data_IF_252002204943
#
_entry.id   IF_252002204943
#
_cell.length_a   1.000
_cell.length_b   1.000
_cell.length_c   1.000
_cell.angle_alpha   90.00
_cell.angle_beta   90.00
_cell.angle_gamma   90.00
#
_symmetry.space_group_name_H-M   'P 1'
#
loop_
_entity.id
_entity.type
_entity.pdbx_description
1 polymer ?
#
# COMPACT_ATOMS: atom_id res chain seq x y z
N UNK A 1 -6.09 30.47 -15.39
CA UNK A 1 -5.05 30.88 -16.16
C UNK A 1 -4.12 32.01 -15.75
N UNK A 2 -2.63 31.55 -15.54
CA UNK A 2 -1.27 32.28 -14.68
C UNK A 2 -0.78 32.91 -16.08
N UNK A 3 -0.91 33.79 -16.24
CA UNK A 3 -0.35 34.72 -16.78
C UNK A 3 0.99 35.02 -16.41
N UNK A 4 2.31 34.86 -17.05
CA UNK A 4 3.84 35.12 -16.93
C UNK A 4 4.02 36.23 -17.95
N UNK A 5 3.99 37.31 -18.03
CA UNK A 5 4.46 38.67 -19.16
C UNK A 5 3.43 38.24 -20.66
N UNK A 6 2.00 37.75 -19.93
CA UNK A 6 0.71 37.52 -20.83
C UNK A 6 0.98 36.29 -21.82
N UNK A 7 1.46 34.99 -21.29
CA UNK A 7 1.82 33.75 -21.84
C UNK A 7 1.68 32.91 -20.55
N UNK A 8 0.41 31.89 -20.63
CA UNK A 8 -0.22 30.85 -20.25
C UNK A 8 1.15 30.08 -19.90
N UNK A 9 1.48 29.94 -18.69
CA UNK A 9 2.75 29.02 -18.69
C UNK A 9 1.97 27.52 -18.29
N UNK A 10 2.72 26.80 -19.02
CA UNK A 10 1.80 25.20 -18.50
C UNK A 10 2.96 24.99 -17.78
N UNK A 11 1.77 23.71 -16.60
CA UNK A 11 2.87 23.49 -15.45
C UNK A 11 3.17 21.91 -16.41
N UNK A 12 4.22 21.25 -15.43
CA UNK A 12 4.41 19.95 -15.78
C UNK A 12 3.33 19.02 -15.64
N UNK A 13 2.70 19.21 -15.03
CA UNK A 13 1.29 18.23 -14.41
C UNK A 13 0.14 18.18 -15.76
N UNK A 14 0.44 19.58 -16.33
CA UNK A 14 -0.31 20.05 -17.24
C UNK A 14 0.07 19.32 -18.38
N UNK A 15 1.28 19.50 -18.88
CA UNK A 15 1.94 18.66 -19.82
C UNK A 15 1.66 16.88 -19.45
N UNK A 16 2.02 16.51 -18.65
CA UNK A 16 1.95 15.45 -18.76
C UNK A 16 0.32 14.72 -18.47
N UNK A 17 -0.69 15.49 -19.00
CA UNK A 17 -1.97 15.38 -18.97
C UNK A 17 -2.29 15.33 -20.63
N UNK A 18 -1.04 16.24 -21.30
CA UNK A 18 -1.50 16.13 -23.07
C UNK A 18 -1.09 14.76 -23.43
N UNK A 19 0.12 14.54 -22.98
CA UNK A 19 0.85 13.49 -22.75
C UNK A 19 -0.12 12.43 -23.05
N UNK A 20 -0.71 11.87 -22.12
CA UNK A 20 -1.70 11.08 -21.67
C UNK A 20 -2.88 10.98 -22.78
N UNK A 21 -2.97 12.06 -22.70
CA UNK A 21 -4.50 12.52 -23.79
C UNK A 21 -4.03 12.36 -25.42
N UNK A 22 -2.84 12.43 -25.84
CA UNK A 22 -2.31 11.87 -27.19
C UNK A 22 -2.02 10.85 -27.34
N UNK A 23 -1.76 10.33 -26.01
CA UNK A 23 -1.47 8.52 -26.12
C UNK A 23 0.75 8.92 -26.22
N UNK A 24 0.81 9.96 -26.41
CA UNK A 24 2.72 9.66 -26.33
C UNK A 24 3.50 9.33 -25.17
N UNK A 25 2.95 9.65 -23.89
CA UNK A 25 3.47 8.49 -22.40
C UNK A 25 1.80 8.58 -21.89
N UNK A 26 1.70 7.31 -21.14
CA UNK A 26 0.50 6.82 -20.82
C UNK A 26 0.59 7.00 -18.77
N UNK A 27 0.78 8.26 -18.75
CA UNK A 27 1.18 8.67 -17.27
C UNK A 27 -0.05 8.18 -16.48
N UNK A 28 -1.02 7.77 -16.99
CA UNK A 28 -2.15 7.05 -15.77
C UNK A 28 -2.19 5.67 -15.86
N UNK A 29 -1.28 5.12 -16.55
CA UNK A 29 -1.06 3.64 -16.52
C UNK A 29 -1.00 2.93 -14.99
N UNK A 30 -0.71 3.38 -14.25
CA UNK A 30 0.04 3.42 -12.94
C UNK A 30 -0.85 4.23 -12.11
N UNK A 31 -1.15 3.94 -10.76
CA UNK A 31 -2.13 4.87 -10.04
C UNK A 31 -2.74 4.27 -8.71
N UNK A 32 -3.34 4.57 -8.04
CA UNK A 32 -3.57 4.41 -6.75
C UNK A 32 -4.72 2.75 -7.23
N UNK A 33 -5.27 2.46 -7.89
CA UNK A 33 -6.17 1.73 -8.56
C UNK A 33 -6.48 0.78 -7.71
N UNK A 34 -5.62 -0.23 -6.76
CA UNK A 34 -5.99 -0.91 -5.53
C UNK A 34 -6.79 -0.38 -4.56
N UNK A 35 -8.21 -1.20 -4.12
CA UNK A 35 -8.98 -0.78 -3.61
C UNK A 35 -7.86 -0.71 -1.57
N UNK A 36 -8.72 -0.25 -1.39
CA UNK A 36 -8.12 -0.02 0.32
C UNK A 36 -8.79 -0.64 1.19
N UNK A 37 -10.06 -1.08 0.71
CA UNK A 37 -10.97 -2.47 1.00
C UNK A 37 -11.39 -3.08 -0.04
N UNK A 38 -10.88 -4.46 0.02
CA UNK A 38 -12.11 -5.19 -1.07
C UNK A 38 -13.01 -6.39 -0.45
N UNK A 39 -12.31 -6.71 0.86
CA UNK A 39 -13.53 -8.00 1.76
C UNK A 39 -14.56 -7.32 1.83
N UNK A 40 -15.72 -8.21 2.41
CA UNK A 40 -16.87 -8.57 2.76
C UNK A 40 -17.68 -7.39 1.63
N UNK A 41 -17.45 -7.73 0.04
CA UNK A 41 -18.00 -6.96 -1.03
C UNK A 41 -19.25 -7.66 -1.55
N UNK A 42 -20.42 -7.67 -2.22
CA UNK A 42 -20.92 -8.06 -3.25
C UNK A 42 -20.09 -8.85 -4.32
N UNK A 43 -18.95 -8.49 -4.76
CA UNK A 43 -18.04 -8.58 -6.25
C UNK A 43 -17.49 -10.04 -5.74
N UNK A 44 -16.88 -10.33 -4.64
CA UNK A 44 -16.65 -11.45 -3.87
C UNK A 44 -17.15 -12.35 -3.03
N UNK A 45 -18.75 -12.27 -3.88
CA UNK A 45 -19.80 -12.95 -2.58
C UNK A 45 -19.48 -14.40 -3.50
N UNK A 46 -19.39 -15.65 -2.99
CA UNK A 46 -19.97 -16.68 -3.29
C UNK A 46 -20.55 -17.58 -2.52
N UNK A 47 -21.32 -16.97 -1.62
CA UNK A 47 -21.93 -17.78 -0.82
C UNK A 47 -23.47 -18.12 -1.43
N UNK A 48 -23.69 -19.14 -0.51
CA UNK A 48 -25.55 -20.17 -1.25
C UNK A 48 -26.26 -18.97 -0.91
N UNK A 49 -26.30 -18.37 -0.15
CA UNK A 49 -27.67 -17.40 0.26
C UNK A 49 -27.59 -15.89 0.20
N UNK A 50 -26.74 -15.49 -0.42
CA UNK A 50 -26.15 -13.86 -0.76
C UNK A 50 -26.20 -13.11 -0.08
N UNK A 51 -24.79 -14.13 1.22
CA UNK A 51 -24.39 -13.05 2.18
C UNK A 51 -22.60 -12.29 2.01
N UNK A 52 -23.22 -11.61 1.31
CA UNK A 52 -21.92 -11.42 0.97
C UNK A 52 -20.60 -10.65 1.87
N UNK A 53 -21.22 -9.99 3.25
CA UNK A 53 -20.57 -9.30 3.79
C UNK A 53 -20.01 -10.61 5.19
N UNK A 54 -20.76 -11.74 5.19
CA UNK A 54 -20.13 -12.89 6.08
C UNK A 54 -19.18 -13.80 4.71
N UNK A 55 -19.46 -13.48 3.81
CA UNK A 55 -18.69 -14.85 3.17
C UNK A 55 -17.05 -14.70 3.06
N UNK A 56 -16.48 -13.44 2.90
CA UNK A 56 -15.14 -13.29 2.36
C UNK A 56 -15.18 -12.09 3.59
N UNK A 57 -15.36 -12.16 4.96
CA UNK A 57 -14.94 -11.25 5.56
C UNK A 57 -13.38 -11.08 6.30
N UNK A 58 -12.72 -9.69 6.84
CA UNK A 58 -11.38 -9.36 7.11
C UNK A 58 -10.32 -10.58 7.72
N UNK A 59 -10.76 -11.28 8.05
CA UNK A 59 -9.84 -12.36 8.73
C UNK A 59 -9.70 -13.50 7.62
N UNK A 60 -10.63 -13.44 6.86
CA UNK A 60 -10.45 -14.48 5.75
C UNK A 60 -9.36 -13.73 4.56
N UNK A 61 -8.98 -12.45 4.35
CA UNK A 61 -8.50 -11.71 3.69
C UNK A 61 -6.76 -11.94 3.64
N UNK A 62 -6.39 -12.47 5.00
CA UNK A 62 -5.26 -12.97 5.29
C UNK A 62 -5.04 -14.22 4.50
N UNK A 63 -5.64 -14.93 4.14
CA UNK A 63 -5.37 -16.09 3.55
C UNK A 63 -6.18 -16.63 2.44
N UNK A 64 -7.18 -15.70 2.04
CA UNK A 64 -7.75 -16.00 0.28
C UNK A 64 -7.67 -15.09 -0.06
N UNK A 65 -7.15 -15.43 -1.52
CA UNK A 65 -7.16 -14.52 -2.52
C UNK A 65 -8.44 -13.94 -3.24
N UNK A 66 -8.27 -12.53 -3.67
CA UNK A 66 -9.43 -12.17 -4.19
C UNK A 66 -9.38 -13.07 -5.95
N UNK A 67 -10.67 -12.47 -6.49
CA UNK A 67 -10.76 -12.76 -7.94
C UNK A 67 -10.80 -11.94 -8.76
N UNK A 68 -11.38 -10.43 -8.14
CA UNK A 68 -11.82 -9.65 -9.14
C UNK A 68 -11.18 -8.28 -8.66
N UNK A 69 -10.17 -7.85 -7.73
CA UNK A 69 -9.60 -6.87 -7.46
C UNK A 69 -8.61 -7.16 -6.41
N UNK A 70 -7.63 -6.31 -5.81
CA UNK A 70 -7.10 -6.74 -4.75
C UNK A 70 -7.13 -5.59 -3.73
N UNK A 71 -6.65 -5.84 -2.26
CA UNK A 71 -6.36 -4.52 -2.01
C UNK A 71 -4.77 -4.30 -0.74
N UNK A 72 -4.51 -3.21 -0.50
CA UNK A 72 -3.41 -2.93 0.01
C UNK A 72 -3.70 -1.80 1.01
N UNK A 73 -2.60 -1.07 2.22
CA UNK A 73 -2.50 0.03 2.20
C UNK A 73 -1.94 0.97 0.82
N UNK A 74 -2.19 1.75 0.49
CA UNK A 74 -1.62 3.18 -0.23
C UNK A 74 -1.11 2.26 -1.44
N UNK A 75 -2.11 1.49 -1.84
CA UNK A 75 -1.75 0.59 -2.77
C UNK A 75 -2.09 1.33 -4.18
N UNK A 76 -0.49 0.77 -5.09
CA UNK A 76 -0.60 1.26 -6.15
C UNK A 76 -0.16 -0.04 -7.34
N UNK A 77 -1.18 -0.01 -8.80
CA UNK A 77 -0.88 -0.72 -9.69
C UNK A 77 -1.20 -0.39 -11.06
N UNK A 78 -1.33 -1.16 -11.82
CA UNK A 78 -1.35 -0.49 -13.35
C UNK A 78 -3.06 -0.49 -13.31
N UNK A 79 -3.52 -0.02 -15.18
CA UNK A 79 -4.88 0.82 -14.65
C UNK A 79 -5.77 -1.68 -15.22
N UNK A 80 -4.76 -2.23 -15.47
CA UNK A 80 -5.48 -3.50 -15.36
C UNK A 80 -5.97 -4.35 -13.98
N UNK A 81 -5.31 -3.81 -13.13
CA UNK A 81 -4.89 -4.58 -11.73
C UNK A 81 -4.63 -6.10 -12.01
N UNK A 82 -3.08 -5.83 -12.60
CA UNK A 82 -2.31 -7.07 -12.66
C UNK A 82 -0.96 -7.29 -11.22
N UNK A 83 -0.55 -6.30 -11.70
CA UNK A 83 0.44 -6.03 -10.77
C UNK A 83 0.01 -4.95 -9.77
N UNK A 84 0.32 -5.63 -8.17
CA UNK A 84 0.32 -4.55 -7.09
C UNK A 84 1.22 -4.28 -6.33
N UNK A 85 1.66 -3.14 -5.74
CA UNK A 85 2.47 -2.60 -4.72
C UNK A 85 1.75 -1.94 -3.80
N UNK A 86 1.86 -2.46 -2.54
CA UNK A 86 1.19 -2.09 -1.54
C UNK A 86 2.11 -2.09 -0.73
N UNK A 87 1.79 -1.53 1.13
CA UNK A 87 2.61 -1.75 2.19
C UNK A 87 2.34 -2.23 3.64
N UNK A 88 2.96 -3.02 4.15
CA UNK A 88 2.30 -3.73 4.84
C UNK A 88 3.60 -3.48 6.30
N UNK A 89 3.02 -3.08 7.22
CA UNK A 89 3.43 -2.45 8.51
C UNK A 89 3.09 -3.97 10.07
N UNK A 90 4.14 -3.81 10.53
CA UNK A 90 4.15 -4.85 12.20
C UNK A 90 4.81 -3.92 13.08
N UNK A 91 3.89 -3.92 14.66
CA UNK A 91 4.55 -2.78 15.49
C UNK A 91 5.33 -4.63 16.53
N UNK A 92 5.34 -5.44 16.19
CA UNK A 92 5.26 -6.61 17.50
C UNK A 92 4.61 -6.51 18.48
N UNK A 93 3.07 -6.31 18.30
CA UNK A 93 2.26 -6.11 19.32
C UNK A 93 0.89 -7.03 18.70
N UNK A 94 0.46 -6.52 17.02
CA UNK A 94 -0.91 -7.00 16.51
C UNK A 94 -0.27 -9.09 16.08
N UNK A 95 -1.53 -9.49 15.98
CA UNK A 95 -1.18 -10.87 15.65
C UNK A 95 -1.38 -10.88 13.94
N UNK A 96 -1.45 -10.55 13.52
CA UNK A 96 -1.17 -10.17 12.06
C UNK A 96 -0.07 -9.21 11.25
N UNK A 97 -0.21 -8.79 10.17
CA UNK A 97 0.31 -7.98 9.84
C UNK A 97 -0.34 -6.94 9.20
N UNK A 98 -0.10 -5.90 9.25
CA UNK A 98 -1.37 -4.63 8.84
C UNK A 98 -0.86 -4.31 7.12
N UNK A 99 -1.40 -4.79 6.85
CA UNK A 99 -1.44 -4.89 5.38
C UNK A 99 -2.92 -4.64 4.41
N UNK A 100 -3.67 -4.06 5.37
CA UNK A 100 -4.92 -3.86 4.99
C UNK A 100 -5.49 -3.18 5.54
N UNK A 101 -6.63 -1.90 5.42
CA UNK A 101 -7.33 -1.26 6.52
C UNK A 101 -8.55 -1.96 7.17
N UNK A 102 -8.59 -2.29 8.44
CA UNK A 102 -9.36 -2.12 9.40
C UNK A 102 -10.68 -2.02 9.41
N UNK A 103 -11.52 -2.90 9.30
CA UNK A 103 -13.28 -1.61 9.04
C UNK A 103 -14.46 -3.00 9.75
N UNK A 104 -15.50 -2.35 10.04
CA UNK A 104 -17.03 -3.10 10.14
C UNK A 104 -18.01 -3.50 8.54
N UNK A 105 -17.97 -4.72 8.67
CA UNK A 105 -19.00 -4.71 7.52
C UNK A 105 -20.55 -4.28 7.79
N UNK A 106 -21.19 -4.12 6.58
CA UNK A 106 -22.34 -3.85 6.90
C UNK A 106 -23.19 -4.03 8.51
N UNK A 107 -23.54 -5.06 8.69
CA UNK A 107 -24.01 -5.69 9.70
C UNK A 107 -23.42 -5.57 11.03
N UNK A 108 -22.07 -5.28 10.87
CA UNK A 108 -20.92 -4.79 12.45
C UNK A 108 -21.35 -3.29 12.38
N UNK A 109 -21.12 -2.45 11.42
CA UNK A 109 -21.09 -0.89 11.77
C UNK A 109 -22.66 -0.31 12.22
N UNK A 110 -22.50 0.83 12.68
CA UNK A 110 -23.74 1.69 12.76
C UNK A 110 -24.56 2.24 11.77
N UNK A 111 -23.70 2.61 10.89
CA UNK A 111 -23.87 3.10 9.79
C UNK A 111 -23.82 2.92 8.26
N UNK A 112 -23.44 1.41 8.31
CA UNK A 112 -22.88 0.64 7.31
C UNK A 112 -21.49 0.22 7.46
N UNK A 113 -20.94 -0.14 6.28
CA UNK A 113 -19.45 -0.47 6.20
C UNK A 113 -18.72 1.23 6.92
N UNK A 114 -17.61 0.55 7.71
CA UNK A 114 -16.84 1.73 8.15
C UNK A 114 -15.35 1.09 8.56
N UNK A 115 -14.77 1.87 7.96
CA UNK A 115 -12.95 1.74 8.45
C UNK A 115 -12.55 2.39 9.39
N UNK A 116 -12.42 1.20 10.70
CA UNK A 116 -11.65 2.12 11.93
C UNK A 116 -10.25 1.78 11.72
N UNK A 117 -9.41 2.48 10.79
CA UNK A 117 -8.08 2.64 10.97
C UNK A 117 -8.10 3.94 10.28
N UNK A 118 -7.15 4.55 10.98
CA UNK A 118 -6.73 6.30 11.02
C UNK A 118 -5.51 6.57 10.27
N UNK A 119 -6.01 6.80 8.46
CA UNK A 119 -5.54 7.30 7.38
C UNK A 119 -5.68 8.61 6.45
N UNK A 120 -5.21 8.87 6.13
CA UNK A 120 -5.06 10.50 5.05
C UNK A 120 -4.37 10.57 3.99
N UNK A 121 -5.50 10.90 2.92
CA UNK A 121 -5.19 11.79 1.75
C UNK A 121 -4.35 12.88 1.40
N UNK A 122 -2.91 12.62 2.09
CA UNK A 122 -2.75 14.25 1.48
C UNK A 122 -2.18 14.72 0.18
N UNK A 123 -1.54 13.61 -0.91
CA UNK A 123 -1.50 14.13 -2.27
C UNK A 123 -1.62 13.46 -2.96
N UNK A 124 -1.62 13.79 -4.41
CA UNK A 124 -2.32 13.21 -5.48
C UNK A 124 -1.84 13.87 -7.06
N UNK A 125 -1.66 13.90 -7.89
CA UNK A 125 -1.85 14.21 -8.72
C UNK A 125 -2.67 13.89 -10.01
N UNK A 126 -3.50 14.84 -10.33
CA UNK A 126 -3.87 13.79 -11.60
C UNK A 126 -4.01 12.84 -12.44
N UNK A 127 -2.24 12.75 -12.93
CA UNK A 127 -1.28 11.58 -13.42
C UNK A 127 -0.91 10.65 -12.79
N UNK A 128 -1.22 11.34 -11.45
CA UNK A 128 -0.59 10.50 -10.54
C UNK A 128 1.20 10.29 -10.09
N UNK A 129 1.93 10.73 -10.52
CA UNK A 129 2.88 11.03 -10.90
C UNK A 129 3.50 11.80 -9.84
N UNK A 130 3.36 12.55 -8.66
CA UNK A 130 2.97 12.12 -7.33
C UNK A 130 1.68 11.70 -6.81
N UNK A 131 2.25 11.40 -5.18
CA UNK A 131 1.01 10.51 -4.14
C UNK A 131 1.60 10.99 -3.00
N UNK A 132 0.89 11.11 -1.92
CA UNK A 132 1.49 11.28 -0.76
C UNK A 132 -0.09 10.41 0.48
N UNK A 133 0.26 9.67 0.93
CA UNK A 133 -0.51 9.39 2.05
C UNK A 133 0.12 9.04 3.54
N UNK A 134 -0.51 9.41 4.64
CA UNK A 134 -0.28 9.16 5.58
C UNK A 134 -1.41 8.01 6.38
N UNK A 135 -0.79 6.70 6.97
CA UNK A 135 -1.11 6.11 7.81
C UNK A 135 -0.24 5.96 9.09
N UNK A 136 -1.62 6.10 10.11
CA UNK A 136 -1.44 6.11 11.28
C UNK A 136 -1.34 4.89 12.38
N UNK A 137 -0.23 4.25 12.68
CA UNK A 137 -0.07 2.75 13.11
C UNK A 137 0.33 3.04 14.62
N UNK A 138 -0.47 2.68 15.36
CA UNK A 138 -0.34 2.40 17.07
C UNK A 138 0.46 1.49 17.19
N UNK A 139 1.62 1.93 18.69
CA UNK A 139 2.91 0.79 19.17
C UNK A 139 1.57 0.28 19.86
N UNK A 140 0.37 0.20 20.26
CA UNK A 140 0.17 -0.93 21.14
C UNK A 140 -1.22 -1.64 20.40
N UNK A 141 -0.93 -2.95 20.92
CA UNK A 141 -2.06 -3.98 19.67
C UNK A 141 -3.37 -3.42 19.19
N UNK A 142 -3.87 -3.48 18.44
CA UNK A 142 -4.80 -2.86 18.08
C UNK A 142 -6.14 -3.32 18.56
N UNK A 143 -7.44 -2.32 18.76
CA UNK A 143 -8.44 -3.01 19.54
C UNK A 143 -9.53 -3.33 19.10
N UNK A 144 -9.46 -4.39 18.04
CA UNK A 144 -10.37 -4.88 17.24
C UNK A 144 -11.77 -5.66 18.03
N UNK A 145 -11.53 -6.53 18.78
CA UNK A 145 -12.75 -6.51 19.27
C UNK A 145 -13.21 -5.75 20.44
N UNK A 146 -12.61 -4.88 20.25
CA UNK A 146 -13.82 -3.50 21.24
C UNK A 146 -14.21 -2.88 20.46
N UNK A 147 -13.70 -2.39 19.12
CA UNK A 147 -14.32 -1.49 17.80
C UNK A 147 -15.34 -2.73 17.36
N UNK A 148 -15.45 -3.92 17.47
CA UNK A 148 -17.27 -4.44 16.91
C UNK A 148 -17.52 -4.69 18.05
N UNK A 149 -17.17 -4.87 18.94
CA UNK A 149 -18.65 -5.41 20.64
C UNK A 149 -18.98 -3.80 20.75
N UNK A 150 -18.53 -2.95 20.63
CA UNK A 150 -19.18 -1.62 21.46
C UNK A 150 -19.79 -1.16 20.28
N UNK A 151 -19.55 -0.92 18.19
CA UNK A 151 -20.44 -0.78 17.42
C UNK A 151 -21.47 -1.46 17.39
N UNK A 152 -21.74 -3.07 18.11
CA UNK A 152 -22.71 -3.39 17.54
C UNK A 152 -23.67 -3.49 18.64
N UNK A 153 -22.88 -2.65 19.68
CA UNK A 153 -24.07 -2.41 20.85
C UNK A 153 -24.93 -0.58 20.51
N UNK A 154 -24.63 -0.04 20.05
CA UNK A 154 -25.13 0.74 19.35
C UNK A 154 -26.04 0.94 18.10
N UNK A 155 -26.50 1.56 18.75
CA UNK A 155 -28.21 1.93 17.28
C UNK A 155 -27.79 3.31 16.47
N UNK A 156 -28.74 3.56 15.73
CA UNK A 156 -28.86 4.55 14.17
C UNK A 156 -28.84 5.81 14.55
N UNK A 157 -29.51 5.97 16.25
CA UNK A 157 -29.56 7.55 16.56
C UNK A 157 -27.71 7.49 16.80
N UNK A 158 -27.40 6.62 17.36
CA UNK A 158 -25.64 6.61 18.19
C UNK A 158 -25.06 7.31 17.31
N UNK A 159 -23.61 7.89 17.76
CA UNK A 159 -22.35 8.31 16.74
C UNK A 159 -21.35 6.72 17.01
N UNK A 160 -21.13 6.76 15.79
CA UNK A 160 -19.95 5.23 15.68
C UNK A 160 -19.08 5.55 16.87
N UNK A 161 -18.41 4.77 16.51
CA UNK A 161 -17.18 4.20 18.12
C UNK A 161 -16.11 3.91 17.33
N UNK A 162 -15.45 4.98 17.28
CA UNK A 162 -14.07 4.94 16.19
C UNK A 162 -12.48 4.75 17.16
N UNK A 163 -11.58 4.28 16.44
CA UNK A 163 -10.62 4.29 17.04
C UNK A 163 -9.82 5.39 17.86
N UNK A 164 -10.38 6.54 17.58
CA UNK A 164 -9.81 7.82 18.40
C UNK A 164 -10.65 7.62 20.09
N UNK A 165 -11.77 7.01 19.83
CA UNK A 165 -12.51 6.79 20.64
C UNK A 165 -11.96 5.46 21.98
N UNK A 166 -11.20 4.88 21.54
CA UNK A 166 -10.54 4.05 22.28
C UNK A 166 -9.31 4.23 23.60
N UNK A 167 -9.35 5.77 23.43
CA UNK A 167 -7.92 6.05 23.67
C UNK A 167 -6.63 5.67 23.37
N UNK A 168 -6.58 4.30 22.23
CA UNK A 168 -5.12 4.26 22.36
C UNK A 168 -4.04 5.07 21.41
N UNK A 169 -4.77 6.90 21.10
CA UNK A 169 -4.01 7.71 20.91
C UNK A 169 -3.52 8.77 21.81
N UNK A 170 -3.92 8.62 23.19
CA UNK A 170 -4.16 9.52 24.37
C UNK A 170 -2.74 9.50 25.00
N UNK A 171 -2.27 8.54 24.92
CA UNK A 171 -0.36 8.72 25.03
C UNK A 171 0.77 9.25 24.13
N UNK A 172 0.00 9.32 22.95
CA UNK A 172 1.14 9.77 21.78
C UNK A 172 1.73 8.19 21.18
N UNK A 173 1.56 7.17 21.77
CA UNK A 173 2.14 6.35 21.21
C UNK A 173 1.63 5.47 19.51
N UNK A 174 1.86 5.96 19.00
CA UNK A 174 1.75 5.93 17.72
C UNK A 174 2.77 6.25 16.37
N UNK A 175 2.67 5.60 15.40
CA UNK A 175 3.91 5.96 14.60
C UNK A 175 2.87 6.68 13.15
N UNK A 176 3.86 7.84 12.38
CA UNK A 176 2.82 8.51 11.40
C UNK A 176 3.93 7.26 10.20
N UNK A 177 3.54 6.68 9.56
CA UNK A 177 3.72 6.48 8.52
C UNK A 177 3.28 7.52 6.85
N UNK A 178 4.09 8.39 6.72
CA UNK A 178 4.13 9.02 5.25
C UNK A 178 4.31 7.69 4.45
N UNK A 179 3.89 7.65 3.30
CA UNK A 179 3.68 6.35 1.70
C UNK A 179 3.80 7.64 0.60
N UNK A 180 4.98 7.97 0.44
CA UNK A 180 5.14 8.69 -0.67
C UNK A 180 5.59 7.94 -2.16
N UNK A 181 4.97 8.35 -3.24
CA UNK A 181 4.96 7.65 -4.51
C UNK A 181 5.12 8.81 -5.63
N UNK A 182 6.28 8.72 -6.19
CA UNK A 182 6.67 9.38 -7.52
C UNK A 182 7.21 8.76 -9.00
N UNK A 183 7.02 9.33 -10.04
CA UNK A 183 7.19 8.93 -11.38
C UNK A 183 8.35 9.50 -11.74
N UNK A 184 9.47 8.87 -12.22
CA UNK A 184 10.46 9.48 -13.24
C UNK A 184 10.10 10.43 -13.81
N UNK A 185 10.74 11.09 -14.48
CA UNK A 185 10.65 12.66 -15.08
C UNK A 185 10.24 12.19 -16.77
N UNK A 186 11.28 11.21 -17.00
CA UNK A 186 10.91 10.74 -18.40
C UNK A 186 10.07 9.33 -19.20
N UNK A 187 10.08 8.76 -18.27
CA UNK A 187 9.48 7.22 -18.13
C UNK A 187 7.80 7.22 -17.04
N UNK A 188 6.62 7.15 -17.27
CA UNK A 188 6.14 6.79 -16.89
C UNK A 188 5.79 5.59 -15.94
N UNK A 189 6.66 4.59 -16.49
CA UNK A 189 6.77 3.09 -15.92
C UNK A 189 7.60 2.66 -14.87
N UNK A 190 8.55 3.94 -14.45
CA UNK A 190 9.34 4.18 -13.81
C UNK A 190 9.18 4.54 -12.36
N UNK A 191 8.49 3.68 -11.18
CA UNK A 191 7.91 4.02 -9.97
C UNK A 191 8.93 4.16 -8.84
N UNK A 192 8.86 5.08 -7.87
CA UNK A 192 9.92 5.64 -6.67
C UNK A 192 9.13 5.56 -5.62
N UNK A 193 9.55 4.68 -4.29
CA UNK A 193 8.57 4.54 -3.26
C UNK A 193 9.44 5.13 -2.17
N UNK A 194 8.75 6.18 -0.99
CA UNK A 194 9.79 6.36 -0.30
C UNK A 194 8.61 6.04 0.92
N UNK A 195 9.28 5.45 2.05
CA UNK A 195 8.07 5.85 3.69
C UNK A 195 8.92 5.22 4.20
N UNK A 196 8.78 6.70 5.40
CA UNK A 196 9.27 7.52 6.29
C UNK A 196 8.19 6.86 7.47
N UNK A 197 8.25 6.64 8.70
CA UNK A 197 7.38 6.07 9.89
C UNK A 197 8.14 6.92 11.06
N UNK A 198 7.51 7.87 11.42
CA UNK A 198 8.04 8.52 12.76
C UNK A 198 7.55 7.92 14.24
N UNK A 199 8.43 8.00 15.10
CA UNK A 199 7.80 7.35 15.95
C UNK A 199 7.62 9.03 16.66
N UNK A 200 6.27 8.91 17.28
CA UNK A 200 5.61 10.03 17.84
C UNK A 200 5.56 9.77 19.28
N UNK A 201 6.00 8.40 20.17
CA UNK A 201 5.85 8.23 21.24
C UNK A 201 6.82 8.92 22.17
N UNK A 202 6.79 8.42 23.33
CA UNK A 202 7.77 9.00 24.11
C UNK A 202 8.73 7.93 24.56
N UNK A 203 8.30 6.77 23.82
CA UNK A 203 9.61 5.81 23.95
C UNK A 203 9.79 4.50 23.17
N UNK A 204 11.39 4.26 23.03
CA UNK A 204 11.86 3.68 22.18
C UNK A 204 11.00 2.42 21.39
N UNK A 205 10.47 2.30 20.06
CA UNK A 205 9.17 1.78 19.53
C UNK A 205 9.80 0.57 18.18
N UNK A 206 9.49 -0.22 18.17
CA UNK A 206 9.69 -1.59 17.16
C UNK A 206 9.05 -1.38 15.66
N UNK A 207 9.22 -1.45 15.30
CA UNK A 207 8.54 -1.61 13.49
C UNK A 207 9.37 -2.30 12.77
N UNK A 208 8.85 -3.24 11.93
CA UNK A 208 8.94 -3.32 10.62
C UNK A 208 7.99 -3.42 9.58
N UNK A 209 8.32 -3.24 8.32
CA UNK A 209 8.20 -2.19 7.06
C UNK A 209 7.96 -2.82 5.93
N UNK A 210 7.31 -4.04 5.16
CA UNK A 210 6.99 -4.32 4.26
C UNK A 210 6.57 -4.06 2.56
N UNK A 211 6.90 -3.50 1.85
CA UNK A 211 6.81 -3.37 0.43
C UNK A 211 6.47 -4.46 -0.52
N UNK A 212 5.46 -4.98 -0.50
CA UNK A 212 4.63 -5.82 -1.18
C UNK A 212 4.60 -5.54 -2.80
N UNK A 213 5.29 -7.11 -3.41
CA UNK A 213 4.34 -6.83 -5.16
C UNK A 213 4.10 -8.27 -5.55
N UNK A 214 2.73 -8.03 -5.63
CA UNK A 214 1.92 -8.87 -6.16
C UNK A 214 1.67 -9.38 -7.50
N UNK A 215 1.17 -10.47 -7.83
CA UNK A 215 -0.05 -10.11 -9.13
C UNK A 215 -1.12 -11.03 -8.91
N UNK A 216 -2.23 -10.09 -9.11
CA UNK A 216 -3.83 -10.58 -8.88
C UNK A 216 -3.47 -11.79 -9.55
N UNK A 217 -4.43 -13.06 -8.06
CA UNK A 217 -4.76 -14.33 -9.13
C UNK A 217 -5.66 -14.34 -9.99
N UNK A 218 -5.58 -14.65 -11.36
CA UNK A 218 -5.99 -14.67 -12.13
C UNK A 218 -5.90 -16.15 -12.68
N UNK A 219 -4.52 -17.00 -12.41
CA UNK A 219 -4.32 -18.46 -13.00
C UNK A 219 -5.07 -19.61 -12.28
N UNK A 220 -6.06 -19.41 -10.94
CA UNK A 220 -6.82 -20.43 -10.16
C UNK A 220 -7.83 -20.47 -10.62
N UNK A 221 -8.58 -19.81 -11.51
CA UNK A 221 -10.15 -19.65 -11.92
C UNK A 221 -10.70 -20.13 -13.41
N UNK A 222 -9.89 -20.80 -13.96
CA UNK A 222 -9.64 -21.43 -15.22
C UNK A 222 -10.34 -20.60 -16.49
N UNK A 223 -10.06 -19.68 -16.38
CA UNK A 223 -10.36 -18.93 -17.83
C UNK A 223 -8.71 -18.63 -18.35
N UNK A 224 -7.96 -18.25 -17.58
CA UNK A 224 -6.34 -17.95 -18.09
C UNK A 224 -5.65 -18.75 -17.08
N UNK A 225 -4.57 -19.99 -17.81
CA UNK A 225 -3.84 -20.16 -17.33
C UNK A 225 -2.49 -20.20 -16.46
N UNK A 226 -1.84 -18.90 -17.49
CA UNK A 226 -0.84 -18.11 -17.11
C UNK A 226 -0.44 -17.32 -15.77
N UNK A 227 0.81 -18.42 -15.15
CA UNK A 227 1.00 -17.53 -13.80
C UNK A 227 2.16 -16.67 -14.27
N UNK A 228 2.17 -15.97 -13.75
CA UNK A 228 3.19 -14.52 -13.54
C UNK A 228 4.51 -15.08 -13.10
N UNK A 229 5.39 -14.43 -12.29
CA UNK A 229 6.66 -14.73 -11.73
C UNK A 229 7.59 -13.42 -10.80
N UNK A 230 7.65 -13.80 -9.97
CA UNK A 230 8.86 -12.71 -9.13
C UNK A 230 9.78 -13.87 -8.30
N UNK A 231 11.38 -13.47 -9.06
CA UNK A 231 12.50 -14.10 -8.02
C UNK A 231 13.54 -13.74 -7.63
N UNK A 232 14.36 -13.57 -7.01
CA UNK A 232 15.13 -12.46 -6.21
C UNK A 232 16.58 -13.00 -7.61
N UNK A 233 16.95 -11.72 -7.84
CA UNK A 233 17.95 -11.63 -8.60
C UNK A 233 19.59 -11.05 -8.27
N UNK A 234 19.38 -10.20 -7.09
CA UNK A 234 20.38 -9.90 -6.23
C UNK A 234 20.04 -9.83 -4.96
N UNK A 235 20.93 -9.21 -3.72
CA UNK A 235 20.49 -8.93 -2.67
C UNK A 235 19.36 -8.24 -2.27
N UNK A 236 19.14 -7.20 -2.88
CA UNK A 236 18.74 -6.07 -2.89
C UNK A 236 17.49 -6.08 -4.06
N UNK A 237 17.30 -6.71 -4.78
CA UNK A 237 16.25 -6.73 -6.47
C UNK A 237 16.19 -8.31 -6.86
N UNK A 238 14.79 -7.77 -6.98
CA UNK A 238 13.63 -9.02 -7.78
C UNK A 238 13.36 -8.65 -8.62
N UNK A 239 13.53 -9.49 -10.03
CA UNK A 239 12.54 -9.12 -10.99
C UNK A 239 11.40 -9.99 -11.10
N UNK A 240 10.59 -9.34 -11.34
CA UNK A 240 9.10 -9.50 -11.72
C UNK A 240 8.98 -10.08 -13.62
N UNK A 241 8.17 -10.69 -13.88
CA UNK A 241 7.51 -11.25 -15.30
C UNK A 241 6.20 -11.33 -15.47
N UNK A 242 5.38 -10.74 -16.31
CA UNK A 242 4.16 -10.69 -16.86
C UNK A 242 4.05 -10.28 -18.29
N UNK A 243 3.20 -11.19 -18.95
CA UNK A 243 3.30 -11.28 -20.16
C UNK A 243 2.85 -9.88 -20.74
N UNK A 244 1.72 -9.48 -20.19
CA UNK A 244 1.42 -7.84 -20.89
C UNK A 244 2.02 -6.83 -20.25
N UNK A 245 2.56 -6.73 -18.87
CA UNK A 245 3.12 -5.65 -18.12
C UNK A 245 5.01 -5.58 -18.56
N UNK A 246 5.38 -6.83 -19.01
CA UNK A 246 6.79 -7.19 -19.33
C UNK A 246 7.87 -7.77 -17.95
N UNK A 247 9.05 -7.63 -18.12
CA UNK A 247 9.93 -7.41 -16.83
C UNK A 247 9.54 -6.39 -16.68
N UNK A 248 10.14 -6.45 -14.63
CA UNK A 248 10.26 -5.03 -14.13
C UNK A 248 11.12 -5.43 -12.77
N UNK A 249 11.60 -4.18 -12.56
CA UNK A 249 12.60 -4.87 -11.17
C UNK A 249 12.65 -4.23 -9.94
N UNK A 250 11.99 -5.41 -9.42
CA UNK A 250 11.72 -4.38 -7.36
C UNK A 250 13.18 -4.26 -6.72
N UNK A 251 13.92 -2.93 -7.02
CA UNK A 251 15.18 -2.44 -6.07
C UNK A 251 15.04 -2.01 -4.85
N UNK A 252 15.22 -2.03 -3.62
CA UNK A 252 15.79 -1.93 -2.68
C UNK A 252 16.87 -1.05 -2.23
N UNK A 253 16.81 -0.35 -1.48
CA UNK A 253 18.14 0.47 -1.15
C UNK A 253 18.40 -0.14 0.92
N UNK A 254 18.85 -0.24 1.12
CA UNK A 254 19.75 -0.15 2.71
C UNK A 254 18.80 0.79 3.52
N UNK A 255 18.03 0.34 4.58
CA UNK A 255 17.73 1.69 5.13
C UNK A 255 19.11 1.99 6.70
N UNK A 256 19.22 3.38 6.77
CA UNK A 256 19.79 4.09 7.68
C UNK A 256 19.48 3.38 9.18
N UNK A 257 19.90 3.00 9.72
CA UNK A 257 19.97 2.50 10.94
C UNK A 257 19.68 3.51 11.97
N UNK A 258 18.38 3.97 12.26
CA UNK A 258 17.61 4.25 13.48
C UNK A 258 17.31 3.81 14.51
N UNK A 259 17.62 2.63 14.51
CA UNK A 259 17.68 1.86 16.30
C UNK A 259 18.77 1.67 16.95
N UNK A 260 19.99 2.56 16.95
CA UNK A 260 21.29 2.81 17.66
C UNK A 260 22.34 2.37 17.28
N UNK A 261 21.75 0.90 16.26
CA UNK A 261 23.25 0.32 15.71
C UNK A 261 23.85 1.00 14.67
N UNK A 262 25.60 0.23 13.95
CA UNK A 262 25.84 0.98 13.19
C UNK A 262 25.78 0.24 11.66
N UNK A 263 25.15 -0.63 11.61
CA UNK A 263 24.82 -1.57 10.40
C UNK A 263 23.47 -1.22 10.12
N UNK A 264 23.34 -0.96 8.70
CA UNK A 264 22.01 -0.42 8.33
C UNK A 264 21.05 -1.54 8.29
N UNK A 265 19.68 -1.36 7.89
CA UNK A 265 18.92 -2.18 8.15
C UNK A 265 18.50 -2.59 6.59
N UNK A 266 19.20 -3.85 6.40
CA UNK A 266 19.36 -4.65 5.82
C UNK A 266 17.38 -5.53 5.09
N UNK A 267 17.13 -5.55 4.11
CA UNK A 267 15.75 -6.45 4.02
C UNK A 267 16.05 -7.40 3.62
N UNK A 268 15.15 -8.80 3.95
CA UNK A 268 15.31 -9.79 4.04
C UNK A 268 13.97 -9.99 2.57
N UNK A 269 14.29 -10.60 1.28
CA UNK A 269 12.89 -10.83 0.42
C UNK A 269 12.97 -12.06 0.54
N UNK A 270 11.30 -11.68 0.93
CA UNK A 270 10.49 -13.22 1.29
C UNK A 270 9.83 -13.36 0.03
N UNK A 271 8.99 -14.74 -0.11
CA UNK A 271 8.54 -14.82 -1.44
C UNK A 271 7.44 -16.22 -1.51
N UNK A 272 6.13 -15.96 -1.35
CA UNK A 272 5.00 -16.80 -1.82
C UNK A 272 4.22 -17.03 -2.58
N UNK A 273 3.10 -17.95 -3.23
CA UNK A 273 2.17 -17.45 -4.01
C UNK A 273 0.67 -16.37 -3.60
N UNK A 274 0.23 -15.64 -4.24
CA UNK A 274 -1.13 -15.16 -4.20
C UNK A 274 -1.97 -16.10 -3.94
N UNK A 275 -1.99 -17.86 -3.91
CA UNK A 275 -3.06 -18.54 -3.88
C UNK A 275 -3.38 -18.63 -2.33
N UNK A 276 -4.63 -19.13 -2.46
CA UNK A 276 -6.10 -19.39 -1.10
C UNK A 276 -4.98 -20.63 -0.35
N UNK A 277 -5.37 -20.42 1.15
CA UNK A 277 -4.62 -21.03 2.03
C UNK A 277 -6.01 -21.86 2.24
N UNK A 278 -6.44 -23.12 1.64
CA UNK A 278 -7.32 -24.05 2.04
C UNK A 278 -7.51 -24.59 3.27
N UNK A 279 -6.25 -25.21 3.48
CA UNK A 279 -6.00 -25.46 4.75
C UNK A 279 -6.42 -25.14 5.76
N UNK A 280 -6.24 -23.64 6.21
CA UNK A 280 -6.45 -23.14 7.59
C UNK A 280 -7.63 -22.80 7.24
N UNK A 281 -8.18 -22.07 6.13
CA UNK A 281 -9.48 -21.76 6.19
C UNK A 281 -10.91 -22.69 6.37
N UNK A 282 -10.87 -23.90 5.69
CA UNK A 282 -11.58 -24.80 5.04
C UNK A 282 -10.76 -25.89 6.09
N UNK A 283 -10.25 -26.29 6.74
CA UNK A 283 -9.39 -27.70 7.16
C UNK A 283 -9.50 -28.84 5.78
N UNK A 284 -8.80 -28.19 4.51
CA UNK A 284 -8.47 -29.37 3.67
C UNK A 284 -7.74 -30.23 3.60
N UNK A 285 -7.10 -30.90 3.14
CA UNK A 285 -6.39 -32.19 3.49
C UNK A 285 -4.54 -31.41 2.76
N UNK A 286 -4.41 -30.44 2.03
CA UNK A 286 -3.81 -30.12 1.06
C UNK A 286 -3.90 -28.67 0.61
N UNK A 287 -2.80 -27.74 0.77
CA UNK A 287 -3.02 -26.78 -0.55
C UNK A 287 -2.19 -26.82 -1.75
N UNK A 288 -2.64 -26.16 -2.85
CA UNK A 288 -2.31 -26.62 -4.45
C UNK A 288 -0.64 -26.71 -4.23
N UNK A 289 -0.45 -25.34 -4.10
CA UNK A 289 1.17 -24.80 -3.35
C UNK A 289 1.37 -24.75 -1.75
N UNK A 290 2.51 -25.38 -1.33
CA UNK A 290 2.78 -25.45 -0.28
C UNK A 290 3.18 -23.79 0.69
N UNK A 291 3.28 -23.16 -0.67
CA UNK A 291 3.56 -21.13 -0.08
C UNK A 291 1.81 -20.61 -1.03
N UNK A 292 1.51 -20.37 0.23
CA UNK A 292 0.22 -19.42 0.21
C UNK A 292 0.44 -17.78 0.81
N UNK A 293 -0.85 -17.09 0.60
CA UNK A 293 -1.07 -15.71 0.59
C UNK A 293 -0.63 -15.58 2.13
N UNK A 294 -0.87 -16.27 2.97
CA UNK A 294 -0.34 -15.62 4.44
C UNK A 294 0.83 -16.15 4.97
N UNK A 295 1.76 -16.58 4.20
CA UNK A 295 3.05 -16.70 4.63
C UNK A 295 4.14 -16.05 5.27
N UNK A 296 3.85 -14.47 4.87
CA UNK A 296 4.22 -13.76 5.06
C UNK A 296 3.85 -13.36 6.65
N UNK A 297 2.90 -13.59 7.47
CA UNK A 297 2.04 -13.25 8.46
C UNK A 297 3.00 -14.78 9.31
N UNK A 298 2.85 -15.68 8.85
CA UNK A 298 3.67 -16.70 9.48
C UNK A 298 5.06 -16.65 9.49
N UNK A 299 5.52 -15.95 8.63
CA UNK A 299 7.27 -15.95 8.70
C UNK A 299 7.96 -14.46 9.68
N UNK A 300 7.06 -13.60 9.66
CA UNK A 300 7.30 -12.18 10.87
C UNK A 300 6.85 -12.17 11.87
N UNK A 301 5.81 -12.84 12.17
CA UNK A 301 5.17 -12.83 13.10
C UNK A 301 5.42 -14.18 14.09
N UNK A 302 5.33 -15.15 13.81
CA UNK A 302 5.32 -16.60 14.40
C UNK A 302 6.72 -17.12 13.86
N UNK A 303 7.57 -16.28 12.97
CA UNK A 303 8.95 -16.87 12.61
C UNK A 303 9.30 -18.11 11.99
N UNK A 304 8.47 -18.47 11.75
CA UNK A 304 8.15 -20.05 10.47
C UNK A 304 8.62 -19.81 8.97
N UNK A 305 10.14 -19.97 9.41
CA UNK A 305 11.03 -19.96 8.37
C UNK A 305 10.74 -20.51 6.58
N UNK A 306 9.99 -21.98 7.34
CA UNK A 306 9.42 -22.88 6.21
C UNK A 306 7.69 -22.19 5.33
N UNK A 307 6.87 -21.24 6.25
CA UNK A 307 6.09 -20.96 5.42
C UNK A 307 6.37 -20.31 3.76
N UNK A 308 7.49 -19.91 3.78
CA UNK A 308 8.12 -18.48 2.55
C UNK A 308 8.93 -19.43 2.10
N UNK A 309 8.67 -19.63 0.02
CA UNK A 309 9.70 -20.05 -0.53
C UNK A 309 11.51 -19.80 -0.50
N UNK A 310 12.05 -20.98 -0.45
CA UNK A 310 13.53 -21.10 0.21
C UNK A 310 13.27 -20.53 -1.55
N UNK A 311 13.14 -21.34 -2.59
CA UNK A 311 13.85 -20.93 -3.83
C UNK A 311 13.32 -19.39 -4.01
N UNK A 312 13.55 -19.15 -3.45
CA UNK A 312 13.62 -17.09 -3.88
C UNK A 312 12.70 -16.65 -5.21
N UNK A 313 11.05 -17.34 -5.41
CA UNK A 313 10.26 -17.10 -6.13
C UNK A 313 8.93 -17.65 -5.85
N UNK A 314 8.06 -16.85 -6.59
CA UNK A 314 6.78 -17.04 -6.43
C UNK A 314 6.11 -16.14 -7.04
N UNK A 315 4.40 -15.84 -6.88
CA UNK A 315 3.62 -14.53 -7.60
C UNK A 315 3.76 -13.47 -6.67
N UNK A 316 3.89 -13.22 -5.71
CA UNK A 316 4.29 -12.61 -4.39
C UNK A 316 5.52 -12.44 -3.93
N UNK A 317 6.08 -11.31 -3.90
CA UNK A 317 7.52 -10.68 -3.04
C UNK A 317 7.06 -9.97 -1.51
N UNK A 318 8.19 -9.84 -0.88
CA UNK A 318 8.16 -8.61 0.29
C UNK A 318 9.50 -8.59 0.73
N UNK A 319 9.67 -7.09 0.73
CA UNK A 319 11.24 -6.72 1.18
C UNK A 319 10.78 -6.36 2.72
N UNK A 320 11.29 -7.42 3.75
CA UNK A 320 11.12 -6.72 4.83
C UNK A 320 11.97 -6.31 5.32
N UNK A 321 11.64 -4.95 6.32
CA UNK A 321 12.51 -4.30 7.07
C UNK A 321 12.44 -4.56 8.22
N UNK A 322 13.42 -4.54 8.92
CA UNK A 322 12.86 -5.11 10.83
C UNK A 322 13.72 -4.16 11.31
N UNK A 323 12.91 -2.69 12.19
CA UNK A 323 13.39 -1.85 13.01
C UNK A 323 13.44 -2.08 14.30
N UNK A 324 14.17 -3.47 14.58
CA UNK A 324 14.18 -3.77 15.83
C UNK A 324 15.40 -4.48 16.39
N UNK A 325 16.38 -3.39 15.97
CA UNK A 325 18.08 -3.71 16.49
C UNK A 325 17.98 -2.98 18.11
N UNK A 326 18.45 -3.30 18.61
CA UNK A 326 18.49 -2.86 20.19
C UNK A 326 17.18 -2.22 21.05
N UNK A 327 16.76 -1.38 21.01
CA UNK A 327 15.37 -0.96 21.61
C UNK A 327 14.65 -0.44 20.63
N UNK A 328 14.70 -0.82 19.23
CA UNK A 328 13.50 -0.10 18.50
C UNK A 328 14.09 1.43 17.69
N UNK A 329 12.95 2.02 17.22
CA UNK A 329 13.56 3.75 16.63
C UNK A 329 13.30 4.64 17.93
N UNK A 330 13.65 5.64 18.54
CA UNK A 330 14.22 6.29 19.06
C UNK A 330 13.23 6.68 19.32
N UNK A 331 12.29 7.69 20.12
CA UNK A 331 11.39 9.15 19.86
C UNK A 331 11.72 10.23 19.40
N UNK A 332 10.75 10.57 18.88
CA UNK A 332 10.90 11.61 18.02
C UNK A 332 11.71 11.05 16.69
N UNK A 333 12.29 10.20 15.95
CA UNK A 333 13.13 9.91 15.06
C UNK A 333 12.71 8.60 13.90
N UNK A 334 12.89 8.32 13.14
CA UNK A 334 12.35 8.01 12.37
C UNK A 334 13.21 6.68 11.64
N UNK A 335 12.21 5.62 11.06
CA UNK A 335 12.55 4.38 10.16
C UNK A 335 12.28 5.09 8.35
N UNK A 336 13.63 4.97 7.54
CA UNK A 336 13.06 5.25 6.45
C UNK A 336 13.58 4.32 5.40
N UNK A 337 12.48 3.86 4.66
CA UNK A 337 12.42 2.05 3.36
C UNK A 337 12.62 3.51 1.88
N UNK A 338 13.42 3.20 0.88
CA UNK A 338 13.40 3.59 -0.35
C UNK A 338 13.27 2.36 -1.24
N UNK A 339 12.96 2.35 -2.61
CA UNK A 339 13.00 1.40 -3.35
C UNK A 339 12.11 2.18 -4.69
N UNK A 340 12.34 0.97 -6.15
CA UNK A 340 11.95 1.39 -6.97
C UNK A 340 11.25 0.19 -7.92
N UNK A 341 10.15 0.83 -9.18
CA UNK A 341 10.03 -1.02 -9.55
C UNK A 341 10.66 0.11 -10.76
N UNK A 342 11.30 -0.54 -11.47
CA UNK A 342 12.00 -0.33 -12.94
C UNK A 342 11.70 -1.30 -13.74
N UNK A 343 11.57 -0.68 -15.24
CA UNK A 343 11.68 -1.44 -16.64
C UNK A 343 13.30 -1.97 -16.67
N UNK A 344 14.26 -1.34 -16.40
CA UNK A 344 15.45 -1.45 -16.37
C UNK A 344 16.07 -2.00 -15.57
N UNK A 345 16.81 -3.26 -15.87
CA UNK A 345 17.68 -3.65 -14.80
C UNK A 345 18.85 -2.70 -14.66
N UNK A 346 19.37 -3.00 -13.05
CA UNK A 346 20.25 -2.09 -12.62
C UNK A 346 21.04 -2.94 -11.52
N UNK A 347 22.28 -3.53 -11.56
CA UNK A 347 22.59 -4.34 -10.69
C UNK A 347 23.62 -2.70 -9.88
N UNK A 348 24.08 -2.22 -9.75
CA UNK A 348 23.95 -1.18 -8.77
C UNK A 348 23.61 -0.75 -7.76
N UNK A 349 23.60 -0.02 -6.48
CA UNK A 349 22.43 0.29 -5.66
C UNK A 349 22.21 1.14 -6.38
N UNK A 350 21.07 1.23 -5.66
CA UNK A 350 20.05 2.50 -5.82
C UNK A 350 20.63 4.10 -5.06
N UNK A 351 20.55 4.50 -6.41
CA UNK A 351 21.63 6.08 -6.32
C UNK A 351 20.17 7.17 -5.43
N UNK A 352 20.86 7.46 -4.29
CA UNK A 352 19.80 7.96 -3.02
C UNK A 352 20.04 8.95 -3.74
N UNK A 353 20.53 9.90 -3.86
CA UNK A 353 20.55 11.43 -4.17
C UNK A 353 19.67 11.34 -5.57
N UNK A 354 19.70 10.88 -6.71
CA UNK A 354 18.89 10.96 -7.62
C UNK A 354 17.43 10.57 -7.20
N UNK A 355 17.56 9.34 -6.55
CA UNK A 355 15.89 9.19 -6.24
C UNK A 355 15.53 10.15 -5.17
N UNK A 356 15.98 11.02 -4.27
CA UNK A 356 15.14 12.17 -3.57
C UNK A 356 15.52 13.47 -4.38
N UNK A 357 15.99 13.35 -5.31
CA UNK A 357 16.25 14.84 -6.52
C UNK A 357 15.18 14.53 -7.16
N UNK A 358 14.58 13.29 -7.30
CA UNK A 358 13.53 13.52 -8.66
C UNK A 358 12.10 12.79 -7.57
N UNK A 359 12.18 12.84 -5.98
CA UNK A 359 11.13 12.46 -5.20
C UNK A 359 10.45 14.18 -5.08
N UNK A 360 11.58 14.93 -4.96
CA UNK A 360 11.48 16.71 -4.79
C UNK A 360 11.08 16.96 -5.70
N UNK A 361 11.49 17.00 -6.84
CA UNK A 361 11.04 17.62 -8.28
C UNK A 361 9.53 16.70 -8.24
N UNK A 362 9.07 16.04 -7.93
CA UNK A 362 7.44 15.85 -8.29
C UNK A 362 6.79 16.41 -7.59
N UNK A 363 7.35 16.85 -6.15
CA UNK A 363 6.35 17.21 -5.03
C UNK A 363 6.81 18.72 -5.64
N UNK A 364 7.39 19.63 -6.03
CA UNK A 364 7.58 21.05 -6.56
C UNK A 364 6.42 21.22 -7.55
N UNK A 365 6.27 19.72 -8.42
CA UNK A 365 5.90 20.43 -9.74
C UNK A 365 4.44 19.95 -9.22
N UNK A 366 3.36 19.09 -8.53
CA UNK A 366 2.43 19.29 -7.69
C UNK A 366 1.86 20.59 -6.64
N UNK A 367 3.41 21.09 -6.40
CA UNK A 367 2.69 22.49 -5.97
C UNK A 367 2.71 23.58 -6.62
N UNK A 368 3.49 23.45 -7.91
CA UNK A 368 3.26 24.39 -8.99
C UNK A 368 1.61 24.00 -9.61
N UNK A 369 1.35 22.89 -9.78
CA UNK A 369 0.03 22.49 -10.50
C UNK A 369 -1.20 22.78 -9.65
N UNK A 370 -1.38 22.67 -8.14
CA UNK A 370 -2.09 23.25 -7.51
C UNK A 370 -2.12 24.36 -7.05
N UNK A 371 -1.10 25.83 -7.05
CA UNK A 371 -0.94 27.00 -7.01
C UNK A 371 -1.82 27.36 -8.13
N UNK A 372 -1.77 26.91 -9.61
CA UNK A 372 -2.43 27.40 -10.76
C UNK A 372 -3.90 27.37 -10.79
N UNK A 373 -4.04 25.74 -10.17
CA UNK A 373 -5.84 25.51 -10.07
C UNK A 373 -6.92 26.83 -9.59
N UNK A 374 -6.12 27.60 -8.25
CA UNK A 374 -6.67 28.74 -7.88
C UNK A 374 -5.44 29.80 -7.67
N UNK A 375 -5.61 30.60 -8.55
CA UNK A 375 -4.31 31.70 -8.17
C UNK A 375 -4.59 33.16 -7.87
N UNK A 376 -6.13 32.88 -7.41
CA UNK A 376 -6.36 34.34 -6.27
C UNK A 376 -5.83 33.94 -4.70
N UNK A 377 -5.75 35.10 -4.31
CA UNK A 377 -5.11 35.02 -2.37
C UNK A 377 -6.13 34.21 -2.18
N UNK A 378 -5.85 33.12 -1.45
CA UNK A 378 -6.03 32.26 -0.19
C UNK A 378 -5.32 31.60 0.68
N UNK A 379 -5.31 31.78 1.27
CA UNK A 379 -5.27 31.41 3.02
C UNK A 379 -4.56 30.16 2.84
N UNK A 380 -3.60 29.42 3.45
CA UNK A 380 -2.67 28.82 2.69
C UNK A 380 -3.59 27.09 3.69
N UNK A 381 -3.65 27.27 4.51
CA UNK A 381 -5.20 26.41 4.85
C UNK A 381 -6.23 25.89 4.30
N UNK A 382 -6.53 27.03 3.61
CA UNK A 382 -7.69 26.67 2.50
C UNK A 382 -7.34 26.14 1.49
N UNK A 383 -6.12 26.52 0.81
CA UNK A 383 -5.60 26.10 -0.28
C UNK A 383 -4.86 24.02 0.09
N UNK A 384 -4.70 24.33 1.58
CA UNK A 384 -4.23 22.73 1.87
C UNK A 384 -5.45 21.56 1.81
N UNK A 385 -6.72 22.45 2.38
CA UNK A 385 -8.42 21.69 2.28
C UNK A 385 -8.84 21.39 0.65
N UNK A 386 -8.74 22.31 -0.04
CA UNK A 386 -8.59 22.06 -1.32
C UNK A 386 -7.51 21.06 -1.90
N UNK A 387 -6.65 20.76 -1.97
CA UNK A 387 -5.74 20.41 -2.48
C UNK A 387 -6.04 18.07 -1.88
N UNK A 388 -6.46 18.44 -0.20
CA UNK A 388 -6.42 16.84 0.16
C UNK A 388 -7.98 16.90 -0.41
N UNK A 389 -8.91 17.80 -0.79
CA UNK A 389 -10.15 17.34 -1.24
C UNK A 389 -9.84 16.84 -2.72
N UNK A 390 -8.83 17.26 -3.70
CA UNK A 390 -8.61 16.88 -5.29
C UNK A 390 -7.87 15.24 -4.84
N UNK A 391 -6.93 15.23 -3.87
CA UNK A 391 -6.48 14.18 -3.59
C UNK A 391 -7.23 12.80 -3.01
N UNK A 392 -8.21 13.19 -2.40
CA UNK A 392 -9.03 11.93 -2.20
C UNK A 392 -9.50 11.54 -2.93
N UNK A 393 -9.84 12.05 -3.70
CA UNK A 393 -11.09 11.60 -4.85
C UNK A 393 -9.93 11.10 -6.10
N UNK A 394 -8.71 11.38 -6.11
CA UNK A 394 -7.86 10.75 -7.02
C UNK A 394 -7.38 9.75 -6.41
N UNK A 395 -7.20 9.32 -5.20
CA UNK A 395 -6.82 7.93 -4.15
C UNK A 395 -8.17 7.19 -4.16
N UNK A 396 -9.38 7.64 -4.49
CA UNK A 396 -10.51 6.66 -4.49
C UNK A 396 -10.66 5.73 -6.01
N UNK A 397 -10.16 6.20 -6.85
CA UNK A 397 -10.13 5.76 -7.90
C UNK A 397 -9.81 4.17 -8.02
N UNK A 398 -10.42 3.07 -8.26
CA UNK A 398 -10.60 1.89 -8.12
C UNK A 398 -9.81 0.97 -9.33
N UNK A 399 -9.66 -0.16 -10.07
CA UNK A 399 -9.57 -0.90 -11.21
C UNK A 399 -11.16 -1.93 -10.46
N UNK A 400 -12.03 -1.73 -11.32
CA UNK A 400 -13.25 -2.32 -11.90
C UNK A 400 -13.11 -3.43 -12.51
N UNK A 401 -12.89 -4.52 -12.77
CA UNK A 401 -13.11 -5.61 -13.54
C UNK A 401 -14.65 -6.17 -13.79
N UNK A 402 -15.45 -6.33 -14.82
CA UNK A 402 -16.25 -6.44 -15.24
C UNK A 402 -16.83 -7.22 -16.36
N UNK A 403 -17.24 -8.48 -16.13
CA UNK A 403 -17.09 -9.50 -17.56
C UNK A 403 -18.95 -9.66 -18.09
N UNK A 404 -19.30 -8.90 -19.21
CA UNK A 404 -20.91 -9.22 -19.72
C UNK A 404 -20.93 -10.06 -21.09
N UNK A 405 -21.32 -10.70 -20.90
CA UNK A 405 -21.58 -11.97 -22.05
C UNK A 405 -22.20 -10.92 -23.37
#
# INVERSE_FOLDING_TARGET
MVLEGGQDVVSMEEQRLRDDRERSKYWKKWGPYTAERQWATVREDYSADGNAWADFNYDMAQKRTYRWGEDGIAGVCDTHGRMHIAFAFWNEKDDHLKERLFGLSNPQGVHGESIKEAHFHLDNTPTHSYMKFLYKLPQRPFPYEDLIKENARRNRTEREYNLIDTGIFDDGKYWDCFIETAKDAENPDELLFRVTCYNRGPDYAKLHILPHVWFRNTWAWGRDDYKPNVHQIGPLQSETEHRDIGTRYFQCSPSPNSCGGQDDVEPEFLFTDNDTNYVDLWGAKTNKTPFVKDAFHKRVIKGDKKAVNPHKTGTKSAAWYAFNQERGVAPGDCAVVRFRISTKRNDGYLDEEEFDEIMDQRLQEADDFYFKINPMPMADDLRNIQRQAFSGMLWCKQHYHFIWD
#
